data_IF_998691770696
#
_entry.id   IF_998691770696
#
_cell.length_a   1.000
_cell.length_b   1.000
_cell.length_c   1.000
_cell.angle_alpha   90.00
_cell.angle_beta   90.00
_cell.angle_gamma   90.00
#
_symmetry.space_group_name_H-M   'P 1'
#
loop_
_entity.id
_entity.type
_entity.pdbx_description
1 polymer ?
#
# COMPACT_ATOMS: atom_id res chain seq x y z
N UNK A 1 -37.69 38.39 -2.04
CA UNK A 1 -37.71 37.08 -1.10
C UNK A 1 -38.02 35.55 -2.24
N UNK A 2 -38.82 35.35 -3.06
CA UNK A 2 -38.68 34.33 -3.95
C UNK A 2 -37.41 33.83 -4.83
N UNK A 3 -36.60 35.12 -5.24
CA UNK A 3 -35.49 35.03 -6.10
C UNK A 3 -34.33 34.22 -5.01
N UNK A 4 -34.11 34.92 -3.89
CA UNK A 4 -33.29 34.66 -2.28
C UNK A 4 -33.56 33.30 -2.21
N UNK A 5 -34.41 32.91 -2.33
CA UNK A 5 -35.03 31.16 -1.59
C UNK A 5 -34.91 30.00 -2.54
N UNK A 6 -34.93 30.39 -3.98
CA UNK A 6 -34.20 29.70 -5.21
C UNK A 6 -32.80 29.55 -5.16
N UNK A 7 -31.81 30.61 -4.93
CA UNK A 7 -30.49 30.94 -4.56
C UNK A 7 -29.98 29.76 -3.61
N UNK A 8 -30.85 30.09 -2.53
CA UNK A 8 -30.73 28.99 -1.25
C UNK A 8 -30.59 27.53 -1.71
N UNK A 9 -31.52 26.85 -1.68
CA UNK A 9 -31.36 26.04 -2.31
C UNK A 9 -30.67 25.64 -3.70
N UNK A 10 -29.98 26.60 -4.67
CA UNK A 10 -29.36 25.83 -5.28
C UNK A 10 -27.78 25.73 -4.91
N UNK A 11 -27.80 26.81 -3.72
CA UNK A 11 -26.35 26.52 -2.76
C UNK A 11 -26.19 25.34 -2.22
N UNK A 12 -27.37 24.73 -1.70
CA UNK A 12 -27.78 23.31 -0.57
C UNK A 12 -27.78 22.31 -1.48
N UNK A 13 -27.69 22.19 -2.88
CA UNK A 13 -27.46 21.27 -3.91
C UNK A 13 -26.46 20.72 -4.48
N UNK A 14 -25.45 21.84 -4.43
CA UNK A 14 -24.13 21.44 -4.62
C UNK A 14 -22.72 21.39 -3.68
N UNK A 15 -23.95 21.41 -2.32
CA UNK A 15 -22.44 20.49 -1.11
C UNK A 15 -22.79 19.12 -0.89
N UNK A 16 -23.47 18.37 -1.81
CA UNK A 16 -23.15 16.62 -1.63
C UNK A 16 -22.83 16.13 -3.03
N UNK A 17 -22.14 16.94 -3.80
CA UNK A 17 -21.46 16.55 -4.63
C UNK A 17 -19.62 15.67 -4.03
N UNK A 18 -20.34 14.71 -3.28
CA UNK A 18 -19.61 13.42 -2.85
C UNK A 18 -19.21 12.98 -4.19
N UNK A 19 -17.71 13.17 -4.39
CA UNK A 19 -17.10 11.24 -5.63
C UNK A 19 -17.52 10.50 -5.15
N UNK A 20 -18.53 10.03 -6.24
CA UNK A 20 -18.94 8.88 -5.74
C UNK A 20 -18.11 7.77 -6.59
N UNK A 21 -17.71 6.68 -5.62
CA UNK A 21 -16.79 5.39 -5.26
C UNK A 21 -17.51 5.23 -7.24
N UNK A 22 -17.20 5.31 -8.15
CA UNK A 22 -17.19 4.75 -9.34
C UNK A 22 -16.99 3.12 -9.81
N UNK A 23 -16.14 2.18 -8.70
CA UNK A 23 -15.85 0.93 -8.47
C UNK A 23 -16.53 0.32 -7.53
N UNK A 24 -18.20 0.05 -8.17
CA UNK A 24 -19.03 -0.95 -7.04
C UNK A 24 -17.99 -2.27 -6.86
N UNK A 25 -17.92 -3.02 -6.03
CA UNK A 25 -17.64 -4.05 -5.57
C UNK A 25 -18.60 -5.31 -4.25
N UNK A 26 -18.53 -5.96 -4.57
CA UNK A 26 -19.35 -7.08 -3.79
C UNK A 26 -18.38 -6.57 -2.31
N UNK A 27 -17.52 -6.50 -2.15
CA UNK A 27 -16.80 -6.55 -0.82
C UNK A 27 -16.49 -5.58 -0.39
N UNK A 28 -16.72 -4.11 -1.28
CA UNK A 28 -16.43 -3.06 -0.92
C UNK A 28 -16.75 -2.46 0.26
N UNK A 29 -18.40 -2.68 0.86
CA UNK A 29 -18.71 -2.08 2.10
C UNK A 29 -18.23 -3.19 3.41
N UNK A 30 -17.83 -4.16 2.69
CA UNK A 30 -17.28 -4.76 4.13
C UNK A 30 -15.65 -4.06 4.85
N UNK A 31 -14.94 -4.22 3.62
CA UNK A 31 -13.46 -3.60 3.56
C UNK A 31 -13.71 -2.08 4.49
N UNK A 32 -14.78 -1.35 3.80
CA UNK A 32 -14.77 -0.27 4.56
C UNK A 32 -15.28 -0.31 6.21
N UNK A 33 -16.48 -1.62 6.60
CA UNK A 33 -16.81 -1.72 7.97
C UNK A 33 -15.39 -1.80 8.57
N UNK A 34 -14.97 -2.78 7.91
CA UNK A 34 -13.27 -3.09 8.51
C UNK A 34 -12.17 -2.02 8.84
N UNK A 35 -11.96 -1.55 7.54
CA UNK A 35 -11.36 -0.02 8.00
C UNK A 35 -11.33 1.55 8.68
N UNK A 36 -12.52 1.75 7.83
CA UNK A 36 -13.21 2.96 8.76
C UNK A 36 -14.13 2.91 9.64
N UNK A 37 -14.58 1.81 9.85
CA UNK A 37 -15.29 1.47 11.38
C UNK A 37 -16.47 2.44 11.46
N UNK A 38 -16.50 3.49 12.24
CA UNK A 38 -17.26 4.35 13.02
C UNK A 38 -17.07 6.05 12.46
N UNK A 39 -15.60 6.02 11.37
CA UNK A 39 -14.90 7.06 11.90
C UNK A 39 -15.68 7.70 10.25
N UNK A 40 -15.63 9.51 9.95
CA UNK A 40 -15.91 9.65 8.75
C UNK A 40 -14.60 9.32 7.75
N UNK A 41 -15.55 9.10 6.54
CA UNK A 41 -15.01 9.46 5.11
C UNK A 41 -15.35 9.84 4.13
N UNK A 42 -14.45 9.96 2.82
CA UNK A 42 -14.90 11.23 1.94
C UNK A 42 -14.07 10.25 0.53
N UNK A 43 -14.81 10.15 -0.48
CA UNK A 43 -13.88 10.30 -1.57
C UNK A 43 -13.06 10.94 -2.19
N UNK A 44 -12.06 10.78 -2.42
CA UNK A 44 -10.88 12.01 -2.74
C UNK A 44 -9.97 11.99 -3.53
N UNK A 45 -10.17 12.39 -5.02
CA UNK A 45 -9.37 12.15 -6.28
C UNK A 45 -8.31 13.41 -6.10
N UNK A 46 -7.41 13.71 -5.07
CA UNK A 46 -6.16 14.01 -5.02
C UNK A 46 -5.52 12.63 -4.74
N UNK A 47 -5.92 11.81 -4.02
CA UNK A 47 -5.31 10.24 -4.05
C UNK A 47 -4.77 10.57 -5.31
N UNK A 48 -3.31 10.25 -5.78
CA UNK A 48 -2.97 9.60 -7.26
C UNK A 48 -3.13 8.09 -7.11
N UNK A 49 -3.45 7.57 -7.89
CA UNK A 49 -3.40 5.99 -8.21
C UNK A 49 -2.83 5.26 -9.45
N UNK A 50 -1.77 5.04 -9.48
CA UNK A 50 -0.88 4.34 -10.83
C UNK A 50 -0.57 3.19 -11.10
N UNK A 51 -1.08 2.56 -11.77
CA UNK A 51 -1.35 0.87 -11.85
C UNK A 51 -0.92 1.01 -13.34
N UNK A 52 -0.72 -0.63 -14.26
CA UNK A 52 -0.45 -0.55 -15.20
C UNK A 52 -1.99 -0.61 -16.22
N UNK A 53 -2.43 -0.07 -17.54
CA UNK A 53 -3.27 -0.32 -18.53
C UNK A 53 -3.89 -1.75 -18.14
N UNK A 54 -2.74 -3.02 -18.44
CA UNK A 54 -2.71 -4.06 -18.89
C UNK A 54 -1.96 -4.97 -17.95
N UNK A 55 -1.95 -6.00 -16.52
CA UNK A 55 -0.89 -6.48 -15.93
C UNK A 55 -0.65 -7.59 -16.60
N UNK A 56 0.43 -7.99 -17.47
CA UNK A 56 0.87 -9.19 -18.36
C UNK A 56 1.30 -10.09 -17.26
N UNK A 57 1.86 -9.67 -16.22
CA UNK A 57 2.58 -10.36 -14.91
C UNK A 57 1.56 -10.37 -13.84
N UNK A 58 0.93 -11.32 -13.55
CA UNK A 58 -0.34 -11.05 -12.05
C UNK A 58 0.56 -11.28 -11.08
N UNK A 59 1.91 -12.10 -11.31
CA UNK A 59 2.66 -11.90 -9.95
C UNK A 59 3.97 -10.70 -9.49
N UNK A 60 3.59 -10.21 -10.32
CA UNK A 60 4.38 -8.74 -10.37
C UNK A 60 3.66 -7.44 -11.03
N UNK A 61 2.38 -7.07 -10.34
CA UNK A 61 2.04 -6.06 -10.62
C UNK A 61 2.10 -4.31 -10.19
N UNK A 62 3.02 -3.77 -10.74
CA UNK A 62 3.44 -2.99 -10.12
C UNK A 62 2.25 -1.46 -9.28
N UNK A 63 2.50 -1.17 -8.24
CA UNK A 63 1.54 0.07 -7.96
C UNK A 63 2.49 0.86 -7.32
N UNK A 64 1.67 2.12 -7.67
CA UNK A 64 2.35 3.61 -6.94
C UNK A 64 0.98 4.37 -6.42
N UNK A 65 1.23 4.86 -4.91
CA UNK A 65 0.33 5.82 -4.25
C UNK A 65 1.01 6.91 -4.32
N UNK A 66 0.48 8.03 -4.54
CA UNK A 66 0.34 9.21 -4.03
C UNK A 66 -0.29 10.48 -3.21
N UNK A 67 -0.41 10.30 -2.12
CA UNK A 67 -1.71 10.73 -1.50
C UNK A 67 -0.85 12.11 -0.52
N UNK A 68 0.27 12.82 -1.20
CA UNK A 68 0.90 13.61 -0.47
C UNK A 68 -0.17 15.25 -0.45
N UNK A 69 -1.03 14.87 -1.02
CA UNK A 69 -2.35 16.31 -0.91
C UNK A 69 -2.60 16.07 -0.10
N UNK A 70 -3.02 14.94 0.94
CA UNK A 70 -3.61 14.42 1.54
C UNK A 70 -2.79 14.98 3.45
N UNK A 71 -2.97 16.10 4.21
CA UNK A 71 -2.37 17.16 4.58
C UNK A 71 -2.55 16.31 6.33
N UNK A 72 -1.42 15.97 6.72
CA UNK A 72 -1.49 15.57 7.83
C UNK A 72 -1.51 13.65 8.05
N UNK A 73 -1.50 13.14 6.46
CA UNK A 73 -1.94 11.76 6.97
C UNK A 73 -1.08 10.79 8.06
N UNK A 74 -1.73 10.20 8.56
CA UNK A 74 -1.11 9.30 9.39
C UNK A 74 -1.38 7.70 8.93
N UNK A 75 -2.00 7.08 8.39
CA UNK A 75 -1.66 6.07 8.24
C UNK A 75 -2.31 5.58 6.94
N UNK A 76 -2.10 4.79 6.08
CA UNK A 76 -2.56 4.16 4.63
C UNK A 76 -2.59 3.09 4.86
N UNK A 77 -4.09 2.82 4.35
CA UNK A 77 -4.59 1.15 4.38
C UNK A 77 -4.79 0.57 2.34
N UNK A 78 -3.95 -0.60 2.08
CA UNK A 78 -4.46 -1.02 1.29
C UNK A 78 -4.56 -2.37 0.76
N UNK A 79 -6.43 -2.09 -0.32
CA UNK A 79 -7.23 -3.48 -0.40
C UNK A 79 -7.15 -4.19 -1.98
N UNK A 80 -7.22 -5.16 -1.91
CA UNK A 80 -7.43 -5.66 -3.68
C UNK A 80 -8.49 -6.65 -3.20
N UNK A 81 -9.70 -5.95 -3.83
CA UNK A 81 -11.45 -6.71 -3.62
C UNK A 81 -11.29 -7.88 -3.85
N UNK A 82 -11.01 -8.32 -4.53
CA UNK A 82 -10.93 -9.95 -5.23
C UNK A 82 -10.05 -10.67 -5.21
N UNK A 83 -8.74 -10.37 -4.50
CA UNK A 83 -7.69 -11.46 -4.00
C UNK A 83 -8.21 -11.92 -2.83
N UNK A 84 -7.72 -13.41 -3.25
CA UNK A 84 -8.07 -14.39 -1.63
C UNK A 84 -7.91 -13.22 -0.23
N UNK A 85 -6.20 -13.21 -0.19
CA UNK A 85 -6.26 -12.47 0.82
C UNK A 85 -6.26 -10.75 0.08
N UNK A 86 -6.90 -9.97 0.64
CA UNK A 86 -8.04 -8.84 -0.12
C UNK A 86 -6.97 -7.48 0.58
N UNK A 87 -6.25 -7.55 1.90
CA UNK A 87 -5.41 -6.37 2.74
C UNK A 87 -4.16 -6.52 2.06
N UNK A 88 -3.53 -5.47 1.45
CA UNK A 88 -2.36 -6.01 1.13
C UNK A 88 -1.16 -5.35 1.75
N UNK A 89 -1.43 -4.05 2.45
CA UNK A 89 -0.44 -3.34 3.59
C UNK A 89 -1.56 -2.44 4.69
N UNK A 90 -0.62 -1.87 5.49
CA UNK A 90 -1.38 -1.37 6.53
C UNK A 90 -0.17 -0.48 7.10
N UNK A 91 0.04 1.01 6.59
CA UNK A 91 1.12 1.59 6.93
C UNK A 91 1.06 2.83 7.87
N UNK A 92 1.38 2.66 9.03
CA UNK A 92 1.48 4.01 9.99
C UNK A 92 2.78 5.24 9.73
N UNK A 93 2.48 6.66 9.41
CA UNK A 93 3.11 7.34 8.98
C UNK A 93 3.15 8.39 9.62
N UNK A 94 4.15 7.88 10.81
CA UNK A 94 4.78 8.77 11.39
C UNK A 94 5.73 10.09 11.20
N UNK A 95 6.87 9.98 10.26
CA UNK A 95 7.16 10.84 9.55
C UNK A 95 7.42 10.31 8.14
N UNK A 96 6.83 9.48 7.44
CA UNK A 96 6.85 9.64 6.06
C UNK A 96 5.64 10.30 5.74
N UNK A 97 5.74 10.67 4.71
CA UNK A 97 4.67 11.36 3.51
C UNK A 97 3.47 10.18 2.86
N UNK A 98 2.33 10.03 2.49
CA UNK A 98 1.99 9.30 1.74
C UNK A 98 2.08 8.64 0.70
N UNK A 99 3.25 8.67 0.31
CA UNK A 99 3.90 7.48 -1.09
C UNK A 99 4.05 6.62 -0.54
N UNK A 100 3.75 5.52 -1.63
CA UNK A 100 4.16 4.57 -1.83
C UNK A 100 4.32 3.53 -3.09
N UNK A 101 5.24 2.99 -3.20
CA UNK A 101 5.64 1.93 -4.38
C UNK A 101 5.82 0.76 -4.02
N UNK A 102 5.03 -0.48 -4.21
CA UNK A 102 5.37 -1.61 -4.57
C UNK A 102 5.05 -2.73 -5.17
N UNK A 103 5.03 -4.00 -5.66
CA UNK A 103 4.90 -4.88 -6.58
C UNK A 103 3.95 -5.76 -5.94
N UNK A 104 2.37 -5.64 -6.19
CA UNK A 104 1.15 -7.00 -5.66
C UNK A 104 1.32 -8.05 -6.74
N UNK A 105 0.59 -8.95 -5.70
CA UNK A 105 0.09 -10.58 -7.18
C UNK A 105 -0.99 -9.73 -6.81
N UNK A 106 -2.30 -10.61 -8.10
CA UNK A 106 -3.16 -10.03 -8.20
C UNK A 106 -3.67 -11.48 -9.26
N UNK A 107 -5.28 -12.11 -8.39
CA UNK A 107 -5.51 -12.99 -8.45
C UNK A 107 -6.66 -13.01 -9.58
N UNK A 108 -6.82 -12.63 -9.86
CA UNK A 108 -8.03 -11.81 -10.99
C UNK A 108 -8.20 -10.38 -11.48
N UNK A 109 -8.88 -10.13 -12.52
CA UNK A 109 -8.98 -8.06 -12.64
C UNK A 109 -9.26 -7.97 -10.90
N UNK A 110 -9.24 -6.56 -10.39
CA UNK A 110 -9.63 -6.26 -9.18
C UNK A 110 -9.63 -4.44 -9.04
N UNK A 111 -10.29 -3.94 -8.36
CA UNK A 111 -10.23 -2.45 -7.61
C UNK A 111 -8.82 -2.88 -6.45
N UNK A 112 -8.15 -1.74 -6.91
CA UNK A 112 -7.25 -1.82 -6.08
C UNK A 112 -7.95 -0.18 -5.07
N UNK A 113 -8.19 -0.57 -3.62
CA UNK A 113 -8.39 0.49 -2.67
C UNK A 113 -7.39 1.25 -1.80
N UNK A 114 -7.48 2.50 -1.84
CA UNK A 114 -6.58 3.21 -1.20
C UNK A 114 -7.16 3.85 -0.28
N UNK A 115 -7.10 3.87 1.43
CA UNK A 115 -7.64 4.29 2.69
C UNK A 115 -6.58 5.54 2.81
N UNK A 116 -6.44 6.50 3.18
CA UNK A 116 -4.96 7.14 3.70
C UNK A 116 -6.12 8.15 5.21
N UNK A 117 -5.96 8.34 6.48
CA UNK A 117 -6.03 8.69 7.30
C UNK A 117 -5.18 9.99 7.88
N UNK A 118 -6.52 10.56 8.02
CA UNK A 118 -5.77 12.35 8.26
C UNK A 118 -6.03 12.65 9.79
N UNK A 119 -5.17 13.95 10.72
CA UNK A 119 -5.09 14.21 11.76
C UNK A 119 -6.29 14.59 12.06
N UNK A 120 -7.37 14.81 11.46
CA UNK A 120 -8.54 14.79 11.84
C UNK A 120 -9.82 13.48 12.26
N UNK A 121 -8.43 12.53 12.12
CA UNK A 121 -9.69 11.04 11.93
C UNK A 121 -11.05 10.94 10.54
N UNK A 122 -10.50 11.58 9.26
CA UNK A 122 -11.28 11.54 8.52
C UNK A 122 -10.34 10.71 7.56
N UNK A 123 -11.11 9.37 6.68
CA UNK A 123 -10.54 8.24 5.91
C UNK A 123 -10.32 9.00 4.50
N UNK A 124 -9.80 9.12 3.69
CA UNK A 124 -9.94 9.45 2.74
C UNK A 124 -9.94 8.36 1.23
N UNK A 125 -10.90 8.50 0.36
CA UNK A 125 -11.05 6.63 -0.37
C UNK A 125 -10.04 7.61 -1.94
N UNK A 126 -10.24 6.64 -2.58
CA UNK A 126 -9.57 6.60 -3.79
C UNK A 126 -9.74 5.16 -4.03
N UNK A 127 -9.89 4.69 -5.46
CA UNK A 127 -9.70 3.62 -6.49
C UNK A 127 -9.31 3.58 -7.70
N UNK A 128 -8.86 2.47 -8.12
CA UNK A 128 -8.26 2.11 -9.73
C UNK A 128 -8.54 0.59 -9.88
N UNK A 129 -9.00 0.45 -10.98
CA UNK A 129 -8.94 -0.72 -11.08
C UNK A 129 -7.44 -1.37 -11.72
N UNK A 130 -7.28 -2.58 -11.14
CA UNK A 130 -6.20 -3.45 -11.96
C UNK A 130 -7.14 -4.60 -12.90
N UNK A 131 -6.54 -4.30 -14.11
CA UNK A 131 -7.28 -5.35 -15.30
C UNK A 131 -5.36 -6.50 -15.46
N UNK A 132 -6.41 -7.71 -15.57
CA UNK A 132 -5.22 -8.77 -15.48
C UNK A 132 -5.78 -9.55 -15.85
N UNK A 133 -5.43 -10.94 -16.37
CA UNK A 133 -5.65 -12.36 -16.40
C UNK A 133 -5.98 -12.99 -15.19
N UNK A 134 -5.64 -12.60 -14.77
CA UNK A 134 -5.52 -13.07 -12.67
C UNK A 134 -4.09 -14.27 -12.90
N UNK A 135 -4.25 -15.17 -11.32
CA UNK A 135 -3.50 -16.59 -11.66
C UNK A 135 -2.07 -15.87 -10.53
N UNK A 136 -1.95 -14.84 -9.85
CA UNK A 136 -1.11 -14.75 -9.77
C UNK A 136 -0.65 -14.96 -7.99
N UNK A 137 -1.61 -14.87 -7.58
CA UNK A 137 -2.04 -15.46 -6.17
C UNK A 137 -1.25 -17.05 -5.79
N UNK A 138 -1.80 -17.94 -7.46
CA UNK A 138 -2.14 -19.09 -7.05
C UNK A 138 -0.44 -20.03 -7.51
N UNK A 139 0.55 -18.75 -7.75
CA UNK A 139 2.03 -19.79 -8.02
C UNK A 139 2.99 -19.64 -7.14
N UNK A 140 3.17 -20.62 -7.02
CA UNK A 140 4.37 -20.44 -6.11
C UNK A 140 5.44 -19.32 -6.14
N UNK A 141 6.67 -19.14 -5.25
CA UNK A 141 7.72 -18.07 -5.77
C UNK A 141 8.85 -19.05 -6.81
N UNK A 142 9.36 -19.01 -7.50
CA UNK A 142 10.11 -18.92 -8.75
C UNK A 142 11.64 -18.79 -8.04
N UNK A 143 11.99 -18.16 -6.45
CA UNK A 143 12.80 -18.20 -5.58
C UNK A 143 13.21 -19.30 -5.14
N UNK A 144 12.06 -20.33 -4.51
CA UNK A 144 12.10 -21.43 -4.17
C UNK A 144 12.81 -22.40 -4.81
N UNK A 145 13.07 -22.30 -6.61
CA UNK A 145 13.29 -23.60 -7.03
C UNK A 145 14.92 -23.28 -7.41
N UNK A 146 15.39 -22.69 -6.86
CA UNK A 146 16.81 -22.44 -6.69
C UNK A 146 17.54 -23.02 -5.21
N UNK A 147 18.04 -23.73 -5.40
CA UNK A 147 19.34 -24.18 -4.55
C UNK A 147 20.43 -23.23 -3.80
N UNK A 148 20.37 -21.83 -4.51
CA UNK A 148 20.80 -20.99 -3.36
C UNK A 148 20.20 -19.74 -3.11
N UNK A 149 18.93 -20.21 -3.10
CA UNK A 149 17.79 -19.54 -2.51
C UNK A 149 17.87 -19.32 -0.81
N UNK A 150 18.10 -20.17 -0.10
CA UNK A 150 19.22 -19.68 0.90
C UNK A 150 20.31 -18.92 1.53
N UNK A 151 21.08 -18.77 0.50
CA UNK A 151 22.24 -18.01 0.43
C UNK A 151 21.53 -16.73 0.80
N UNK A 152 20.95 -16.42 -0.32
CA UNK A 152 20.10 -14.79 -0.31
C UNK A 152 19.16 -14.43 0.71
N UNK A 153 18.55 -15.29 1.17
CA UNK A 153 17.28 -15.00 1.75
C UNK A 153 17.40 -13.89 3.09
N UNK A 154 16.80 -12.62 2.88
CA UNK A 154 17.05 -11.95 4.41
C UNK A 154 18.09 -10.68 3.44
N UNK A 155 18.65 -10.89 2.06
CA UNK A 155 19.56 -9.94 2.22
C UNK A 155 18.46 -8.35 1.33
N UNK A 156 19.08 -7.75 2.18
CA UNK A 156 18.82 -6.36 1.46
C UNK A 156 19.76 -5.44 1.07
N UNK A 157 18.65 -4.37 0.15
CA UNK A 157 19.20 -3.43 -0.70
C UNK A 157 19.07 -2.58 -0.40
N UNK A 158 19.43 -0.79 -0.41
CA UNK A 158 18.77 0.11 -0.48
C UNK A 158 18.98 1.33 -0.80
N UNK A 159 19.14 2.54 -0.93
CA UNK A 159 19.56 3.87 -1.38
C UNK A 159 18.44 4.81 -1.11
N UNK A 160 19.07 6.26 -0.34
CA UNK A 160 18.48 7.01 -0.20
C UNK A 160 18.73 7.96 -1.16
N UNK A 161 17.96 9.13 -1.49
CA UNK A 161 17.80 10.20 -2.65
C UNK A 161 17.10 11.35 -1.73
N UNK A 162 18.52 12.29 -1.55
CA UNK A 162 17.63 13.58 -0.73
C UNK A 162 17.12 14.34 -2.07
N UNK A 163 15.73 15.13 -1.64
CA UNK A 163 14.98 15.83 -2.34
C UNK A 163 15.04 17.22 -1.53
N UNK A 164 14.39 18.61 -2.81
CA UNK A 164 13.99 19.34 -1.89
C UNK A 164 13.27 19.54 -0.82
N UNK A 165 12.29 18.61 -1.02
CA UNK A 165 11.45 18.32 0.36
C UNK A 165 11.66 16.86 0.79
N UNK A 166 12.11 16.74 1.71
CA UNK A 166 12.61 14.90 2.26
C UNK A 166 13.56 14.21 1.41
N UNK A 167 13.30 13.28 1.68
CA UNK A 167 14.00 12.04 1.17
C UNK A 167 13.41 11.26 0.63
N UNK A 168 13.81 10.43 -0.50
CA UNK A 168 13.40 9.03 -0.94
C UNK A 168 13.74 8.09 -0.73
N UNK A 169 13.26 6.84 -0.07
CA UNK A 169 14.23 5.81 0.15
C UNK A 169 13.59 4.31 -1.19
N UNK A 170 14.17 3.82 -1.30
CA UNK A 170 14.22 2.85 -1.99
C UNK A 170 14.88 1.41 -1.38
N UNK A 171 14.17 0.59 -1.11
CA UNK A 171 14.48 -0.83 -0.44
C UNK A 171 14.03 -2.04 -0.76
N UNK A 172 14.85 -2.73 -0.79
CA UNK A 172 14.54 -4.45 -0.87
C UNK A 172 14.91 -5.29 -0.68
N UNK A 173 14.28 -6.22 -0.13
CA UNK A 173 14.83 -7.68 0.38
C UNK A 173 14.90 -8.53 -0.29
N UNK A 174 15.52 -9.54 -0.48
CA UNK A 174 15.50 -11.17 -0.83
C UNK A 174 14.35 -11.95 -0.04
N UNK A 175 13.36 -12.24 -0.65
CA UNK A 175 12.41 -13.17 0.12
C UNK A 175 11.02 -13.17 -0.86
N UNK A 176 10.45 -15.05 -0.83
CA UNK A 176 10.06 -15.45 -1.42
C UNK A 176 8.63 -15.20 -1.29
N UNK A 177 8.02 -14.47 -0.39
CA UNK A 177 6.06 -14.09 -0.10
C UNK A 177 5.47 -14.93 -0.77
N UNK A 178 5.80 -16.75 -0.09
CA UNK A 178 4.41 -17.31 0.13
C UNK A 178 3.45 -17.25 0.35
N UNK A 179 1.80 -17.24 -0.51
CA UNK A 179 1.42 -17.01 -0.01
C UNK A 179 0.20 -18.41 1.09
N UNK A 180 0.73 -19.36 0.78
CA UNK A 180 0.11 -20.67 1.19
C UNK A 180 -0.88 -21.16 0.52
N UNK A 181 -1.49 -20.43 -0.55
CA UNK A 181 -2.77 -20.84 -1.22
C UNK A 181 -2.33 -22.21 -1.99
N UNK A 182 -1.29 -22.49 -2.48
CA UNK A 182 -0.47 -23.54 -3.42
C UNK A 182 -0.59 -24.65 -2.45
N UNK A 183 -1.64 -25.74 -3.10
CA UNK A 183 -1.11 -27.19 -2.52
C UNK A 183 0.16 -27.78 -2.26
N UNK A 184 0.96 -28.04 -0.86
CA UNK A 184 1.85 -28.32 -0.36
C UNK A 184 2.87 -27.00 0.02
N UNK A 185 2.29 -25.94 0.10
CA UNK A 185 3.10 -24.76 0.21
C UNK A 185 3.01 -23.86 1.92
N UNK A 186 3.70 -23.75 2.96
CA UNK A 186 3.25 -22.66 3.76
C UNK A 186 3.25 -21.59 3.83
N UNK A 187 2.48 -20.52 4.07
CA UNK A 187 2.67 -19.25 3.83
C UNK A 187 3.79 -18.75 4.59
N UNK A 188 4.70 -17.96 4.06
CA UNK A 188 6.59 -17.45 4.17
C UNK A 188 6.40 -16.40 3.37
N UNK A 189 6.00 -14.96 4.40
CA UNK A 189 5.84 -13.81 3.97
C UNK A 189 6.48 -12.32 5.21
N UNK A 190 7.32 -11.79 4.76
CA UNK A 190 7.38 -10.05 5.15
C UNK A 190 6.18 -9.89 5.56
N UNK A 191 5.98 -9.77 7.53
CA UNK A 191 4.87 -9.49 7.55
C UNK A 191 4.93 -7.68 8.53
N UNK A 192 6.06 -7.83 8.74
CA UNK A 192 6.05 -6.50 9.41
C UNK A 192 7.66 -5.93 8.76
N UNK A 193 7.66 -4.34 9.09
CA UNK A 193 8.85 -3.77 8.34
C UNK A 193 8.22 -2.58 9.48
N UNK A 194 9.83 -1.93 10.14
CA UNK A 194 10.14 -1.04 10.20
C UNK A 194 11.15 -0.15 10.15
N UNK A 195 10.76 1.66 9.90
CA UNK A 195 11.90 2.35 9.28
C UNK A 195 12.41 3.64 9.81
N UNK A 196 13.27 3.79 10.29
CA UNK A 196 14.12 4.46 12.13
C UNK A 196 15.27 5.22 10.95
N UNK A 197 15.25 6.52 11.51
CA UNK A 197 16.24 7.42 11.47
C UNK A 197 16.36 7.71 12.61
N UNK A 198 18.17 6.63 12.98
CA UNK A 198 18.80 6.47 14.79
C UNK A 198 17.34 5.68 15.36
N UNK A 199 17.21 6.93 16.76
CA UNK A 199 15.44 6.63 17.33
C UNK A 199 14.62 6.67 16.67
N UNK A 200 14.80 7.63 16.19
CA UNK A 200 13.27 8.17 15.39
C UNK A 200 12.93 7.16 14.68
N UNK A 201 11.23 6.96 14.71
CA UNK A 201 10.51 5.99 14.28
C UNK A 201 9.75 6.85 12.56
N UNK A 202 10.31 6.71 11.65
CA UNK A 202 9.61 6.89 10.61
C UNK A 202 8.36 6.57 9.91
N UNK A 203 8.19 4.83 10.20
CA UNK A 203 6.92 4.39 9.96
C UNK A 203 6.99 2.96 9.92
N UNK A 204 5.89 2.18 10.00
CA UNK A 204 5.91 0.95 10.72
C UNK A 204 4.92 0.30 9.67
N UNK A 205 4.75 -0.92 9.30
CA UNK A 205 4.14 -1.53 8.10
C UNK A 205 3.87 -2.71 8.55
N UNK A 206 2.62 -3.14 8.85
CA UNK A 206 2.26 -4.30 8.30
C UNK A 206 1.60 -4.98 6.90
N UNK A 207 2.42 -6.00 6.78
CA UNK A 207 2.02 -6.20 5.39
C UNK A 207 1.58 -7.58 4.78
N UNK A 208 1.03 -8.34 3.74
CA UNK A 208 0.82 -9.85 4.00
C UNK A 208 1.51 -10.17 2.37
N UNK A 209 1.31 -11.59 2.53
CA UNK A 209 1.81 -12.63 1.48
C UNK A 209 1.27 -12.22 0.00
N UNK A 210 0.31 -11.15 -0.45
CA UNK A 210 0.66 -10.84 -1.36
C UNK A 210 0.74 -9.52 -1.96
N UNK A 211 2.19 -8.94 -1.37
CA UNK A 211 3.36 -8.28 -1.77
C UNK A 211 3.96 -9.66 -2.85
N UNK A 212 4.50 -8.78 -3.92
CA UNK A 212 4.85 -10.17 -4.91
C UNK A 212 6.67 -10.52 -4.61
N UNK A 213 7.23 -11.46 -4.49
CA UNK A 213 8.55 -12.07 -4.30
C UNK A 213 9.52 -10.69 -4.34
N UNK A 214 10.56 -10.80 -3.70
CA UNK A 214 11.97 -10.70 -3.36
C UNK A 214 11.07 -8.54 -3.65
N UNK A 215 10.17 -8.08 -2.28
CA UNK A 215 9.81 -6.84 -2.82
C UNK A 215 10.44 -5.74 -2.51
N UNK A 216 10.06 -4.95 -3.51
CA UNK A 216 10.81 -3.97 -3.37
C UNK A 216 9.87 -2.24 -3.02
N UNK A 217 10.25 -1.49 -2.03
CA UNK A 217 9.86 -0.34 -1.77
C UNK A 217 10.13 1.07 -1.99
N UNK A 218 8.81 1.87 -1.95
CA UNK A 218 9.69 3.12 -2.16
C UNK A 218 8.70 4.06 -1.13
N UNK A 219 9.52 4.86 -0.31
CA UNK A 219 8.88 5.30 0.77
C UNK A 219 9.38 7.22 0.13
N UNK A 220 8.62 8.04 1.14
CA UNK A 220 9.11 9.34 1.18
C UNK A 220 8.79 9.76 2.72
N UNK A 221 10.19 10.36 2.88
CA UNK A 221 10.05 10.85 4.06
C UNK A 221 10.01 12.58 4.37
N UNK A 222 9.49 12.96 5.40
CA UNK A 222 8.56 14.70 5.32
C UNK A 222 9.56 15.38 5.60
N UNK A 223 11.06 14.95 6.38
CA UNK A 223 12.13 15.42 6.65
C UNK A 223 13.45 14.92 5.78
N UNK A 224 14.59 15.69 5.48
CA UNK A 224 15.76 15.01 4.84
C UNK A 224 16.54 13.87 5.92
N UNK A 225 16.43 12.85 4.94
CA UNK A 225 17.31 11.79 5.91
C UNK A 225 18.38 11.29 4.65
N UNK A 226 19.70 11.10 5.12
CA UNK A 226 20.94 10.30 4.57
C UNK A 226 21.22 8.78 5.35
N UNK A 227 20.44 8.52 5.93
CA UNK A 227 20.73 7.36 6.44
C UNK A 227 19.39 6.76 7.29
N UNK A 228 18.79 5.42 7.21
CA UNK A 228 18.12 4.80 8.13
C UNK A 228 18.46 3.81 8.09
N UNK A 229 17.56 3.07 9.69
CA UNK A 229 17.79 1.35 9.80
C UNK A 229 16.49 0.85 9.52
N UNK A 230 16.26 0.34 8.57
CA UNK A 230 15.16 -0.45 8.17
C UNK A 230 15.59 -2.31 8.79
N UNK A 231 14.01 -2.21 9.49
CA UNK A 231 14.26 -3.74 9.85
C UNK A 231 13.35 -4.47 9.13
N UNK A 232 13.23 -5.84 8.75
CA UNK A 232 11.75 -6.54 8.26
C UNK A 232 12.20 -8.16 8.84
N UNK A 233 10.72 -7.88 9.39
CA UNK A 233 9.83 -9.05 10.14
C UNK A 233 9.28 -10.34 9.22
N UNK A 234 9.68 -11.71 9.42
CA UNK A 234 9.22 -12.42 8.42
C UNK A 234 7.82 -13.12 9.63
N UNK A 235 6.81 -14.01 8.55
CA UNK A 235 5.99 -14.84 9.22
C UNK A 235 6.52 -16.17 10.29
N UNK A 236 7.67 -16.23 10.09
CA UNK A 236 8.40 -17.61 11.03
C UNK A 236 9.51 -16.69 12.34
N UNK A 237 9.04 -15.25 12.23
CA UNK A 237 10.06 -14.69 13.25
C UNK A 237 11.37 -14.13 12.84
N UNK A 238 11.69 -14.42 11.68
CA UNK A 238 13.16 -13.68 11.52
C UNK A 238 13.26 -12.61 10.86
N UNK A 239 14.11 -11.70 11.24
CA UNK A 239 15.11 -10.56 11.77
C UNK A 239 16.06 -9.89 10.40
N UNK A 240 15.73 -9.43 9.79
CA UNK A 240 16.31 -8.63 8.55
C UNK A 240 16.62 -7.29 8.99
N UNK A 241 18.18 -7.09 8.99
CA UNK A 241 18.20 -5.53 9.30
C UNK A 241 19.61 -4.96 8.84
N UNK A 242 19.29 -3.87 7.93
CA UNK A 242 20.37 -2.90 7.45
C UNK A 242 20.36 -1.68 7.55
N UNK A 243 21.53 -0.94 7.42
CA UNK A 243 21.39 0.18 7.62
C UNK A 243 21.72 1.00 5.88
N UNK A 244 20.51 1.84 5.52
CA UNK A 244 20.45 2.16 3.95
C UNK A 244 21.19 3.86 4.38
N UNK A 245 22.28 3.70 2.86
CA UNK A 245 22.84 5.50 3.07
C UNK A 245 22.42 5.79 1.45
#
# INVERSE_FOLDING_TARGET
>A
MRKIFVLFIYLILLQNLNALDHMESSTFNEIIKEVVKNDKHIFDDNIKIKVPDFADNSMQVPIFIDGKNIQNAKRIVLYADYNPIQKIIDMQLENLFAVLSLNIKVAQETPLRVFILDDKNIWHISSKNIKSNGGGCDVSSQSLNNYEYEKFLGQIKGEIFVKEEGSRIKASIFHPMETGLVFGTTEFYINEISIKNNDTVLGNIQSTSVISENPRFIFETKEKVDNINIEFTDSDGNKYKAQIK
#
